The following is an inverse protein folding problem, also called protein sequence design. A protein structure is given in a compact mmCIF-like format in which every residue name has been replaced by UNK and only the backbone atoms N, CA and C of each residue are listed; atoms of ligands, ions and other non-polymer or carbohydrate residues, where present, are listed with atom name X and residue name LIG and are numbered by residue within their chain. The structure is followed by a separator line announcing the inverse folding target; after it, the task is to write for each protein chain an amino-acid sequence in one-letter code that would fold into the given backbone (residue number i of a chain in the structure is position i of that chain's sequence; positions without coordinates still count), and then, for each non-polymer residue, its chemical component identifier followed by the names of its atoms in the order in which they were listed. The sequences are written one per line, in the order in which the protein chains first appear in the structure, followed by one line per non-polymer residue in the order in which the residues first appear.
data_IF_016809401879
#
_entry.id   IF_016809401879
#
_cell.length_a   1.000
_cell.length_b   1.000
_cell.length_c   1.000
_cell.angle_alpha   90.00
_cell.angle_beta   90.00
_cell.angle_gamma   90.00
#
_symmetry.space_group_name_H-M   'P 1'
#
loop_
_entity.id
_entity.type
_entity.pdbx_description
1 polymer ?
#
# COMPACT_ATOMS: atom_id res chain seq x y z
N UNK A 1 -11.82 -12.27 12.27
CA UNK A 1 -11.69 -10.35 12.53
C UNK A 1 -9.68 -9.79 12.22
N UNK A 2 -8.93 -9.96 11.08
CA UNK A 2 -7.64 -10.17 11.31
C UNK A 2 -7.12 -8.38 12.06
N UNK A 3 -6.11 -8.51 12.66
CA UNK A 3 -5.43 -7.87 13.30
C UNK A 3 -4.66 -7.06 12.61
N UNK A 4 -5.28 -5.77 12.40
CA UNK A 4 -4.35 -4.70 11.49
C UNK A 4 -3.08 -3.75 12.10
N UNK A 5 -3.31 -3.93 13.75
CA UNK A 5 -2.13 -3.35 14.23
C UNK A 5 -0.82 -4.04 13.97
N UNK A 6 -1.10 -5.67 13.81
CA UNK A 6 0.15 -6.41 13.73
C UNK A 6 0.78 -5.62 12.35
N UNK A 7 0.19 -5.16 11.01
CA UNK A 7 0.76 -4.41 9.40
C UNK A 7 1.11 -3.26 10.23
N UNK A 8 0.43 -2.38 11.16
CA UNK A 8 1.05 -1.45 11.65
C UNK A 8 2.54 -1.55 12.21
N UNK A 9 2.49 -2.28 12.79
CA UNK A 9 3.87 -2.62 13.97
C UNK A 9 5.07 -2.45 12.86
N UNK A 10 4.49 -3.57 12.08
CA UNK A 10 5.51 -3.97 10.59
C UNK A 10 5.73 -2.64 10.11
N UNK A 11 5.11 -1.41 10.07
CA UNK A 11 5.43 -0.49 8.98
C UNK A 11 6.44 0.19 10.02
N UNK A 12 6.00 0.70 11.45
CA UNK A 12 6.59 1.16 12.10
C UNK A 12 7.95 0.76 12.49
N UNK A 13 8.61 -0.72 12.56
CA UNK A 13 9.58 -1.13 12.16
C UNK A 13 10.24 -1.21 10.67
N UNK A 14 9.78 -1.20 9.92
CA UNK A 14 10.55 -0.35 8.44
C UNK A 14 10.83 1.11 8.74
N UNK A 15 9.85 1.74 9.07
CA UNK A 15 10.10 3.30 9.40
C UNK A 15 11.76 3.35 10.28
N UNK A 16 11.77 2.63 11.10
CA UNK A 16 13.06 2.97 11.96
C UNK A 16 14.35 2.41 11.16
N UNK A 17 14.20 2.02 9.87
CA UNK A 17 15.59 1.55 8.85
C UNK A 17 15.81 2.97 8.17
N UNK A 18 16.23 2.52 6.77
CA UNK A 18 16.54 3.41 5.65
C UNK A 18 15.19 3.79 5.31
N UNK A 19 13.91 3.31 5.12
CA UNK A 19 12.54 3.37 5.18
C UNK A 19 12.05 5.07 5.32
N UNK A 20 11.22 5.60 5.25
CA UNK A 20 10.60 6.66 4.87
C UNK A 20 9.08 6.67 4.96
N UNK A 21 8.32 7.88 5.35
CA UNK A 21 6.88 7.61 5.55
C UNK A 21 5.83 8.33 6.66
N UNK A 22 4.88 7.97 6.38
CA UNK A 22 3.77 8.37 7.38
C UNK A 22 2.71 8.05 7.59
N UNK A 23 1.63 8.05 8.35
CA UNK A 23 0.10 7.95 7.84
C UNK A 23 -0.24 9.64 7.40
N UNK A 24 -0.65 9.03 6.29
CA UNK A 24 -1.51 10.39 5.23
C UNK A 24 -2.47 10.59 5.40
N UNK A 25 -3.71 9.79 5.93
CA UNK A 25 -4.83 9.85 6.23
C UNK A 25 -5.26 8.93 7.10
N UNK A 26 -6.50 8.50 7.06
CA UNK A 26 -7.52 7.31 7.96
C UNK A 26 -8.80 7.41 6.77
N UNK A 27 -9.04 5.86 6.91
CA UNK A 27 -10.01 5.35 6.40
C UNK A 27 -10.84 4.48 7.39
N UNK A 28 -12.53 5.09 7.62
CA UNK A 28 -12.96 4.14 8.68
C UNK A 28 -12.47 3.67 10.01
N UNK A 29 -11.68 4.86 10.73
CA UNK A 29 -10.66 4.77 12.15
C UNK A 29 -9.47 4.30 11.78
N UNK A 30 -9.16 3.76 11.12
CA UNK A 30 -7.75 2.94 10.59
C UNK A 30 -6.88 3.80 9.81
N UNK A 31 -5.07 4.05 10.32
CA UNK A 31 -4.10 4.76 9.65
C UNK A 31 -4.09 4.17 7.88
N UNK A 32 -3.80 5.23 7.24
CA UNK A 32 -3.43 4.92 5.67
C UNK A 32 -2.04 5.53 5.77
N UNK A 33 -0.97 4.10 5.55
CA UNK A 33 0.19 4.43 5.48
C UNK A 33 0.70 4.94 3.98
N UNK A 34 1.67 5.76 3.50
CA UNK A 34 2.85 6.04 2.52
C UNK A 34 4.24 5.67 3.19
N UNK A 35 4.70 4.89 2.47
CA UNK A 35 6.18 4.30 2.81
C UNK A 35 6.67 4.72 1.50
N UNK A 36 8.24 4.84 1.97
CA UNK A 36 8.83 4.96 0.64
C UNK A 36 10.44 4.75 0.57
N UNK A 37 11.20 4.43 -0.09
CA UNK A 37 12.56 4.21 0.30
C UNK A 37 13.40 4.54 -1.14
N UNK A 38 13.95 5.48 -1.16
CA UNK A 38 15.42 6.41 -1.80
C UNK A 38 16.56 6.58 -1.71
N UNK A 39 17.65 6.75 -2.48
CA UNK A 39 18.84 7.44 -2.09
C UNK A 39 19.32 8.15 -2.90
N UNK A 40 20.83 8.17 -2.74
CA UNK A 40 21.45 9.70 -3.41
C UNK A 40 21.68 9.39 -4.61
N UNK A 41 21.19 8.74 -5.77
CA UNK A 41 21.23 8.70 -6.95
C UNK A 41 20.12 9.95 -7.78
N UNK A 42 20.91 11.06 -9.14
CA UNK A 42 19.88 11.82 -9.61
C UNK A 42 19.44 11.95 -10.13
N UNK A 43 19.06 10.36 -10.89
CA UNK A 43 18.01 10.05 -11.96
C UNK A 43 17.52 8.53 -11.24
N UNK A 44 17.03 8.18 -10.13
CA UNK A 44 16.51 7.03 -10.37
C UNK A 44 15.43 6.04 -10.47
N UNK A 45 15.11 5.32 -11.46
CA UNK A 45 13.70 4.89 -11.30
C UNK A 45 12.50 4.91 -10.26
N UNK A 46 11.22 5.52 -10.81
CA UNK A 46 10.62 5.71 -9.90
C UNK A 46 9.63 4.36 -9.85
N UNK A 47 9.06 3.49 -8.77
CA UNK A 47 8.34 2.68 -8.94
C UNK A 47 7.20 2.48 -8.00
N UNK A 48 5.70 2.20 -7.97
CA UNK A 48 4.63 2.45 -6.86
C UNK A 48 4.29 0.92 -6.89
N UNK A 49 4.49 0.18 -5.76
CA UNK A 49 4.34 -0.71 -5.53
C UNK A 49 2.80 -0.55 -4.43
N UNK A 50 1.20 -1.22 -4.32
CA UNK A 50 0.76 -1.53 -3.83
C UNK A 50 -0.22 -2.56 -3.57
N UNK A 51 -0.72 -2.53 -1.77
CA UNK A 51 -1.13 -4.16 -1.91
C UNK A 51 -2.61 -3.94 -0.88
N UNK A 52 -3.87 -4.77 -1.65
CA UNK A 52 -4.87 -4.85 -0.47
C UNK A 52 -6.28 -3.64 -0.63
N UNK A 53 -6.06 -3.31 -2.00
CA UNK A 53 -7.66 -2.53 -2.63
C UNK A 53 -8.60 -3.91 -2.29
N UNK A 54 -8.62 -4.77 -2.90
CA UNK A 54 -9.32 -5.99 -1.73
C UNK A 54 -9.13 -6.40 -0.37
N UNK A 55 -9.99 -6.36 0.37
CA UNK A 55 -9.61 -6.80 1.87
C UNK A 55 -9.70 -8.47 2.27
N UNK A 56 -10.11 -8.91 1.71
CA UNK A 56 -10.26 -10.42 1.14
C UNK A 56 -8.67 -10.89 0.75
N UNK A 57 -7.60 -10.55 0.19
CA UNK A 57 -6.62 -10.88 -0.57
C UNK A 57 -5.61 -10.55 0.09
N UNK A 58 -5.30 -10.76 1.70
CA UNK A 58 -4.12 -10.74 2.79
C UNK A 58 -2.58 -11.32 2.48
N UNK A 59 -2.10 -12.19 1.38
CA UNK A 59 -1.30 -12.57 0.94
C UNK A 59 -0.51 -11.58 0.46
N UNK A 60 -1.24 -10.17 -0.66
CA UNK A 60 -0.40 -9.47 -1.45
C UNK A 60 0.29 -8.75 -0.17
N UNK A 61 -0.43 -7.69 0.89
CA UNK A 61 0.10 -7.78 1.44
C UNK A 61 0.92 -7.80 2.57
N UNK A 62 1.34 -9.39 2.51
CA UNK A 62 2.14 -9.92 3.40
C UNK A 62 3.35 -9.97 2.21
N UNK A 63 3.49 -10.47 1.19
CA UNK A 63 4.17 -10.64 0.21
C UNK A 63 5.02 -9.32 -0.09
N UNK A 64 4.37 -8.20 -0.07
CA UNK A 64 5.13 -6.62 -0.03
C UNK A 64 5.85 -6.27 0.81
N UNK A 65 5.40 -7.09 2.34
CA UNK A 65 5.87 -6.29 3.54
C UNK A 65 7.14 -7.38 3.78
N UNK A 66 7.12 -8.36 3.34
CA UNK A 66 8.44 -9.60 3.45
C UNK A 66 9.13 -9.17 2.35
N UNK A 67 9.02 -8.48 1.25
CA UNK A 67 10.03 -7.81 0.17
C UNK A 67 10.56 -6.56 0.73
N UNK A 68 10.20 -5.77 1.42
CA UNK A 68 10.41 -4.50 1.72
C UNK A 68 11.14 -4.86 3.35
N UNK A 69 11.15 -5.94 3.98
CA UNK A 69 11.95 -6.56 5.23
C UNK A 69 13.36 -6.84 4.60
N UNK A 70 13.30 -8.40 3.13
CA UNK A 70 14.32 -8.28 2.98
C UNK A 70 15.00 -8.07 1.98
N UNK A 71 14.30 -7.55 0.96
CA UNK A 71 15.13 -7.75 -0.83
C UNK A 71 15.59 -6.25 -0.93
N UNK A 72 14.08 -5.31 -0.69
CA UNK A 72 13.98 -4.06 -1.21
C UNK A 72 14.71 -2.67 -0.96
N UNK A 73 16.16 -3.56 0.46
CA UNK A 73 16.92 -2.18 0.60
C UNK A 73 18.18 -2.16 -0.78
N UNK A 74 18.24 -3.69 -1.30
CA UNK A 74 19.33 -3.80 -2.08
C UNK A 74 18.97 -2.34 -3.23
N UNK A 75 17.31 -2.47 -4.04
CA UNK A 75 17.28 -1.37 -4.64
C UNK A 75 17.11 0.07 -4.24
N UNK A 76 17.84 0.56 -2.98
CA UNK A 76 17.99 1.67 -2.80
C UNK A 76 19.07 2.75 -3.32
N UNK A 77 18.76 3.61 -4.09
CA UNK A 77 19.66 4.73 -4.78
C UNK A 77 19.74 4.25 -6.14
N UNK A 78 18.85 2.56 -6.78
CA UNK A 78 18.63 2.86 -7.90
C UNK A 78 16.76 3.03 -8.70
N UNK A 79 16.17 2.54 -7.29
CA UNK A 79 14.70 2.73 -7.58
C UNK A 79 14.48 3.77 -6.49
N UNK A 80 13.57 4.50 -6.83
CA UNK A 80 12.49 5.28 -5.71
C UNK A 80 11.18 4.67 -5.74
N UNK A 81 11.12 3.75 -4.21
CA UNK A 81 9.94 3.08 -4.07
C UNK A 81 8.91 4.02 -3.69
N UNK A 82 7.69 4.09 -4.37
CA UNK A 82 6.05 4.64 -3.38
C UNK A 82 5.61 3.77 -3.34
N UNK A 83 5.47 3.53 -1.76
CA UNK A 83 4.35 1.89 -1.70
C UNK A 83 3.42 2.50 -0.69
N UNK A 84 2.13 2.00 -0.78
CA UNK A 84 0.78 1.71 -0.58
C UNK A 84 0.31 0.70 0.32
N UNK A 85 0.85 0.14 1.19
CA UNK A 85 0.83 -1.39 1.73
C UNK A 85 -0.25 -1.55 2.37
N UNK A 86 -1.48 -0.44 2.44
CA UNK A 86 -2.97 -1.66 2.30
C UNK A 86 -3.45 -0.20 2.46
N UNK A 87 -4.80 -0.46 0.85
CA UNK A 87 -5.32 0.73 0.17
C UNK A 87 -6.66 0.41 1.49
N UNK A 88 -7.04 -0.84 1.62
CA UNK A 88 -8.61 -1.32 2.38
C UNK A 88 -8.45 -1.69 3.80
N UNK A 89 -7.78 -0.93 4.85
CA UNK A 89 -7.57 -1.28 5.97
C UNK A 89 -9.00 -1.88 6.61
N UNK A 90 -10.13 -1.34 6.32
CA UNK A 90 -11.59 -1.70 7.08
C UNK A 90 -11.75 -3.44 6.31
N UNK A 91 -11.54 -3.82 5.04
CA UNK A 91 -11.99 -4.82 4.19
C UNK A 91 -10.64 -5.94 4.98
N UNK A 92 -9.86 -5.27 4.60
CA UNK A 92 -8.18 -6.49 5.33
C UNK A 92 -9.32 -7.33 7.00
N UNK A 93 -9.41 -6.33 7.84
CA UNK A 93 -9.88 -6.70 9.34
C UNK A 93 -11.10 -7.81 8.76
N UNK A 94 -12.39 -7.15 7.85
CA UNK A 94 -13.35 -7.66 7.83
C UNK A 94 -13.53 -8.92 7.00
N UNK A 95 -12.05 -8.94 6.37
CA UNK A 95 -12.34 -10.56 5.05
C UNK A 95 -13.32 -10.07 4.09
N UNK A 96 -13.24 -8.48 3.72
CA UNK A 96 -13.79 -8.53 2.75
C UNK A 96 -13.27 -7.71 1.37
N UNK A 97 -13.60 -8.28 0.46
CA UNK A 97 -13.36 -7.43 -1.27
C UNK A 97 -13.69 -6.06 -1.11
N UNK A 98 -14.91 -5.46 -0.58
CA UNK A 98 -15.37 -4.23 -0.41
C UNK A 98 -14.55 -3.58 0.61
N UNK A 99 -14.90 -2.13 0.85
CA UNK A 99 -14.70 -1.46 1.56
C UNK A 99 -16.08 -2.00 2.66
N UNK A 100 -15.89 -0.58 3.74
CA UNK A 100 -17.38 -0.54 4.66
C UNK A 100 -18.43 -0.06 4.00
N UNK A 101 -18.34 0.57 2.62
CA UNK A 101 -19.40 0.82 2.04
C UNK A 101 -19.92 0.16 1.24
N UNK A 102 -19.41 -1.27 1.03
CA UNK A 102 -20.11 -2.42 -0.24
C UNK A 102 -19.47 -1.72 -1.22
N UNK A 103 -18.24 -0.86 -1.62
CA UNK A 103 -17.73 -0.38 -3.04
C UNK A 103 -16.40 -1.32 -2.87
N UNK A 104 -16.46 -1.86 -4.12
CA UNK A 104 -15.28 -2.64 -4.90
C UNK A 104 -14.57 -0.98 -5.29
N UNK A 105 -12.94 -1.11 -4.43
CA UNK A 105 -12.61 0.11 -4.74
C UNK A 105 -11.57 0.08 -6.14
N UNK A 106 -11.60 -1.06 -6.60
CA UNK A 106 -10.81 -1.33 -7.75
C UNK A 106 -11.49 -1.30 -8.87
N UNK A 107 -13.10 -0.96 -8.90
CA UNK A 107 -13.59 -1.11 -9.81
C UNK A 107 -14.43 0.53 -9.97
N UNK A 108 -13.94 1.44 -8.65
CA UNK A 108 -14.49 2.71 -8.32
C UNK A 108 -13.34 3.70 -7.98
N UNK A 109 -11.70 3.09 -8.93
CA UNK A 109 -10.49 4.08 -8.53
C UNK A 109 -10.79 5.54 -9.17
N UNK A 110 -11.83 5.87 -10.13
CA UNK A 110 -12.31 7.15 -10.39
C UNK A 110 -12.81 7.92 -9.64
N UNK A 111 -13.66 7.45 -8.34
CA UNK A 111 -14.40 8.29 -7.52
C UNK A 111 -13.10 8.74 -5.98
N UNK A 112 -12.96 10.04 -6.70
CA UNK A 112 -12.19 11.16 -5.61
C UNK A 112 -13.13 11.06 -4.38
N UNK A 113 -14.41 10.75 -4.02
CA UNK A 113 -14.90 11.29 -2.76
C UNK A 113 -14.72 9.89 -1.75
N UNK A 114 -14.62 8.73 -2.85
CA UNK A 114 -13.54 7.42 -1.92
C UNK A 114 -12.57 8.17 -1.26
N UNK A 115 -12.39 7.40 0.58
CA UNK A 115 -11.08 8.53 1.17
C UNK A 115 -10.02 7.44 0.39
N UNK A 116 -10.06 6.28 0.16
CA UNK A 116 -9.16 5.48 -0.10
C UNK A 116 -8.21 5.88 -1.90
N UNK A 117 -8.91 5.88 -2.22
CA UNK A 117 -9.09 6.55 -3.89
C UNK A 117 -8.45 7.98 -3.94
N UNK A 118 -9.19 8.66 -2.91
CA UNK A 118 -8.53 10.34 -2.86
C UNK A 118 -6.84 10.14 -2.23
N UNK A 119 -6.89 9.34 -0.95
CA UNK A 119 -5.71 9.28 -0.29
C UNK A 119 -4.24 8.34 -0.94
N UNK A 120 -4.79 7.16 -2.01
CA UNK A 120 -4.12 7.12 -3.39
C UNK A 120 -3.25 8.26 -3.88
N UNK A 121 -4.86 8.93 -4.48
CA UNK A 121 -4.30 10.04 -5.34
C UNK A 121 -3.00 11.63 -5.15
N UNK A 122 -3.56 11.41 -3.59
CA UNK A 122 -3.00 12.49 -2.78
C UNK A 122 -1.40 12.11 -2.96
N UNK A 123 -0.73 13.17 -3.88
CA UNK A 123 1.17 12.92 -3.96
C UNK A 123 1.27 11.89 -4.56
N UNK A 124 0.68 11.53 -5.32
CA UNK A 124 1.10 10.60 -6.36
C UNK A 124 0.25 11.43 -7.80
N UNK A 125 -0.57 11.80 -7.85
CA UNK A 125 -0.71 12.34 -9.07
C UNK A 125 -0.21 13.34 -9.79
N UNK A 126 0.79 13.73 -9.15
CA UNK A 126 1.69 15.39 -9.27
C UNK A 126 3.19 14.25 -9.92
N UNK A 127 3.13 12.61 -9.67
CA UNK A 127 4.50 11.84 -10.26
C UNK A 127 4.22 11.26 -10.97
N UNK A 128 5.83 11.50 -11.72
CA UNK A 128 5.80 10.21 -13.07
C UNK A 128 5.73 9.13 -12.42
N UNK A 129 5.55 7.56 -12.56
CA UNK A 129 6.32 6.44 -12.04
C UNK A 129 6.50 5.14 -13.54
N UNK A 130 7.74 5.33 -13.72
CA UNK A 130 8.32 4.29 -14.74
C UNK A 130 7.87 2.37 -14.57
N UNK A 131 7.21 1.75 -13.17
CA UNK A 131 5.94 0.78 -13.45
C UNK A 131 5.42 1.22 -11.88
N UNK A 132 4.29 0.20 -12.13
CA UNK A 132 3.18 0.06 -11.29
C UNK A 132 3.23 -0.82 -10.85
N UNK A 133 3.11 -1.53 -9.77
CA UNK A 133 3.08 -2.89 -9.49
C UNK A 133 1.32 -3.11 -8.03
N UNK A 134 0.35 -3.71 -8.42
CA UNK A 134 -0.20 -3.81 -7.69
C UNK A 134 -0.74 -5.35 -7.08
N UNK A 135 -0.35 -5.96 -6.04
CA UNK A 135 -0.17 -7.28 -5.27
C UNK A 135 -1.68 -7.64 -5.21
N UNK A 136 -2.58 -8.42 -5.74
CA UNK A 136 -3.66 -9.18 -5.92
C UNK A 136 -3.48 -10.80 -5.53
N UNK A 137 -4.56 -11.30 -5.45
CA UNK A 137 -4.73 -12.54 -4.71
C UNK A 137 -6.53 -13.31 -5.36
N UNK A 138 -6.35 -14.16 -6.51
CA UNK A 138 -7.12 -14.47 -6.47
C UNK A 138 -7.35 -16.08 -5.46
N UNK A 139 -8.50 -16.57 -4.86
CA UNK A 139 -9.10 -16.93 -4.47
C UNK A 139 -9.89 -18.00 -4.01
N UNK A 140 -10.89 -17.33 -5.26
CA UNK A 140 -12.03 -18.09 -5.68
C UNK A 140 -11.62 -19.14 -6.92
N UNK A 141 -11.50 -20.37 -6.04
CA UNK A 141 -11.68 -21.81 -6.73
C UNK A 141 -12.72 -21.98 -6.23
N UNK A 142 -13.97 -22.23 -7.28
CA UNK A 142 -14.99 -23.27 -6.76
C UNK A 142 -14.74 -24.64 -7.46
#
# INVERSE_FOLDING_TARGET
MRDFSQLVDRYEALLRTVYTGAVVGNVEGYPFYHLSLSGDSAAPQRWLLSAGMHGDEPAGHLALLEFLETDAQSLQGRVDLNILPCINPWGYIHDRRENAQAIDINRAFEDKDLAEVRLCKTGLETQHFDLFLEFHEDWEFD
#
